data_IF_204351343284
#
_entry.id   IF_204351343284
#
_cell.length_a   1.000
_cell.length_b   1.000
_cell.length_c   1.000
_cell.angle_alpha   90.00
_cell.angle_beta   90.00
_cell.angle_gamma   90.00
#
_symmetry.space_group_name_H-M   'P 1'
#
loop_
_entity.id
_entity.type
_entity.pdbx_description
1 polymer ?
#
# COMPACT_ATOMS: atom_id res chain seq x y z
N UNK A 1 -37.12 17.95 -21.89
CA UNK A 1 -36.58 17.26 -21.08
C UNK A 1 -35.67 17.57 -20.12
N UNK A 2 -35.73 17.84 -18.76
CA UNK A 2 -34.66 18.09 -17.62
C UNK A 2 -34.04 16.68 -17.13
N UNK A 3 -32.64 16.63 -17.54
CA UNK A 3 -32.16 15.61 -16.77
C UNK A 3 -32.07 16.28 -15.09
N UNK A 4 -32.81 15.68 -14.04
CA UNK A 4 -32.69 15.68 -12.72
C UNK A 4 -31.10 15.22 -12.56
N UNK A 5 -30.31 16.07 -11.90
CA UNK A 5 -28.90 15.94 -11.58
C UNK A 5 -29.65 15.27 -10.02
N UNK A 6 -29.63 13.63 -9.70
CA UNK A 6 -29.52 13.32 -8.49
C UNK A 6 -27.86 13.39 -8.00
N UNK A 7 -27.97 14.37 -7.37
CA UNK A 7 -26.67 14.77 -5.84
C UNK A 7 -26.83 13.72 -5.08
N UNK A 8 -26.46 12.48 -5.06
CA UNK A 8 -25.97 11.49 -3.79
C UNK A 8 -25.40 12.32 -3.03
N UNK A 9 -25.75 12.67 -1.60
CA UNK A 9 -25.83 13.28 -0.66
C UNK A 9 -24.34 12.24 0.02
N UNK A 10 -23.09 12.52 -0.47
CA UNK A 10 -21.77 11.27 0.71
C UNK A 10 -21.77 11.77 2.21
N UNK A 11 -21.98 11.17 3.03
CA UNK A 11 -22.00 11.24 4.45
C UNK A 11 -20.51 11.17 4.80
N UNK A 12 -19.73 11.72 5.46
CA UNK A 12 -18.89 11.51 5.96
C UNK A 12 -18.76 11.14 7.35
N UNK A 13 -17.82 10.20 8.06
CA UNK A 13 -18.13 9.89 9.23
C UNK A 13 -16.67 9.33 9.68
N UNK A 14 -15.75 10.06 10.75
CA UNK A 14 -14.89 9.23 11.51
C UNK A 14 -14.90 8.17 11.84
N UNK A 15 -14.74 6.77 11.23
CA UNK A 15 -14.88 5.63 11.80
C UNK A 15 -14.26 5.55 12.91
N UNK A 16 -12.89 5.42 12.73
CA UNK A 16 -11.89 5.25 14.30
C UNK A 16 -10.60 6.38 13.93
N UNK A 17 -10.55 6.86 15.37
CA UNK A 17 -9.86 7.87 15.68
C UNK A 17 -8.60 7.10 16.94
N UNK A 18 -7.45 8.47 16.99
CA UNK A 18 -6.23 8.29 18.31
C UNK A 18 -5.23 7.85 18.13
N UNK A 19 -5.10 7.02 16.85
CA UNK A 19 -4.24 6.06 16.39
C UNK A 19 -2.48 7.17 15.70
N UNK A 20 -1.73 6.63 16.28
CA UNK A 20 -0.52 7.65 15.57
C UNK A 20 0.19 6.93 14.11
N UNK A 21 0.43 7.65 13.40
CA UNK A 21 0.49 7.27 11.60
C UNK A 21 -0.21 5.86 11.50
N UNK A 22 -1.37 5.81 11.30
CA UNK A 22 -1.56 5.06 11.06
C UNK A 22 -1.46 4.78 9.49
N UNK A 23 -0.98 3.47 8.81
CA UNK A 23 -0.24 3.64 7.92
C UNK A 23 -0.97 2.72 6.62
N UNK A 24 -1.53 1.64 6.71
CA UNK A 24 -2.53 0.84 6.04
C UNK A 24 -3.77 0.41 6.29
N UNK A 25 -4.88 0.20 5.66
CA UNK A 25 -6.19 -0.51 6.15
C UNK A 25 -6.69 -1.74 5.41
N UNK A 26 -6.86 -3.03 5.61
CA UNK A 26 -6.94 -3.64 4.43
C UNK A 26 -8.35 -4.90 5.51
N UNK A 27 -9.45 -4.81 4.51
CA UNK A 27 -10.59 -5.76 4.86
C UNK A 27 -9.93 -7.65 4.67
N UNK A 28 -10.16 -8.37 5.86
CA UNK A 28 -10.10 -9.78 6.12
C UNK A 28 -11.55 -10.22 5.72
N UNK A 29 -10.89 -11.37 4.89
CA UNK A 29 -12.02 -12.41 4.25
C UNK A 29 -12.89 -12.87 5.37
N UNK A 30 -12.87 -12.65 6.65
CA UNK A 30 -14.21 -12.96 8.04
C UNK A 30 -14.41 -11.77 8.46
N UNK A 31 -14.18 -10.54 7.06
CA UNK A 31 -15.19 -9.56 7.36
C UNK A 31 -14.19 -8.07 8.51
N UNK A 32 -13.22 -8.32 9.12
CA UNK A 32 -12.52 -7.86 9.95
C UNK A 32 -11.97 -6.70 9.30
N UNK A 33 -11.95 -5.38 9.74
CA UNK A 33 -11.05 -4.36 8.92
C UNK A 33 -9.65 -3.69 9.90
N UNK A 34 -8.55 -4.31 9.68
CA UNK A 34 -7.23 -4.06 9.96
C UNK A 34 -6.47 -2.88 9.97
N UNK A 35 -5.91 -2.18 10.67
CA UNK A 35 -5.04 -0.62 10.32
C UNK A 35 -3.68 -0.98 10.96
N UNK A 36 -2.95 -0.92 9.74
CA UNK A 36 -1.00 -0.97 10.49
C UNK A 36 -0.93 0.05 11.03
N UNK A 37 -0.70 0.29 12.09
CA UNK A 37 -0.68 1.50 13.14
C UNK A 37 1.06 1.94 13.36
N UNK A 38 1.71 2.45 12.23
CA UNK A 38 3.18 2.93 11.63
C UNK A 38 3.58 3.39 13.24
N UNK A 39 3.42 4.13 13.66
CA UNK A 39 3.91 5.18 14.74
C UNK A 39 3.80 4.22 15.98
N UNK A 40 3.05 3.38 16.37
CA UNK A 40 3.16 2.03 17.74
C UNK A 40 3.39 1.14 17.56
N UNK A 41 3.78 0.69 16.30
CA UNK A 41 4.12 -0.51 15.73
C UNK A 41 3.30 -2.01 16.30
N UNK A 42 2.03 -1.73 15.83
CA UNK A 42 0.84 -2.76 15.99
C UNK A 42 -0.02 -2.75 14.85
N UNK A 43 -0.75 -3.68 15.09
CA UNK A 43 -1.90 -3.90 14.28
C UNK A 43 -3.07 -4.43 14.78
N UNK A 44 -4.01 -3.32 14.77
CA UNK A 44 -5.38 -2.94 15.00
C UNK A 44 -6.43 -3.80 14.64
N UNK A 45 -7.88 -4.64 14.75
CA UNK A 45 -9.22 -4.35 14.46
C UNK A 45 -9.85 -3.13 15.15
N UNK A 46 -10.49 -2.27 13.70
CA UNK A 46 -10.97 -0.60 13.47
C UNK A 46 -12.36 -1.49 13.35
N UNK A 47 -12.88 -2.81 13.43
CA UNK A 47 -14.16 -2.95 12.98
C UNK A 47 -15.62 -2.22 13.53
N UNK A 48 -15.39 -2.39 14.68
CA UNK A 48 -16.18 -1.68 15.81
C UNK A 48 -16.23 -0.24 15.50
N UNK A 49 -15.14 0.28 14.77
CA UNK A 49 -14.79 1.90 15.06
C UNK A 49 -14.48 2.57 16.40
N UNK A 50 -14.30 4.15 16.73
CA UNK A 50 -14.32 4.27 17.59
C UNK A 50 -13.02 4.90 17.81
N UNK A 51 -12.60 5.16 19.34
CA UNK A 51 -11.35 5.48 19.64
C UNK A 51 -10.03 4.47 19.64
N UNK A 52 -9.12 4.45 19.43
CA UNK A 52 -8.49 3.19 19.31
C UNK A 52 -7.08 3.33 20.14
N UNK A 53 -6.94 4.86 21.05
CA UNK A 53 -5.79 5.05 22.05
C UNK A 53 -5.13 3.73 22.93
N UNK A 54 -6.28 3.58 23.39
CA UNK A 54 -5.89 2.22 24.55
C UNK A 54 -6.59 1.09 24.02
N UNK A 55 -6.96 0.82 22.84
CA UNK A 55 -7.44 -0.50 21.84
C UNK A 55 -6.50 -1.91 21.84
N UNK A 56 -7.28 -2.76 22.38
CA UNK A 56 -5.50 -3.88 22.24
C UNK A 56 -5.82 -4.91 21.16
N UNK A 57 -4.50 -4.77 21.13
CA UNK A 57 -3.66 -4.94 19.67
C UNK A 57 -3.98 -6.07 19.50
N UNK A 58 -4.60 -6.49 17.61
CA UNK A 58 -4.20 -7.87 17.14
C UNK A 58 -2.27 -8.32 17.23
N UNK A 59 -2.23 -7.24 16.78
CA UNK A 59 -0.55 -7.73 16.65
C UNK A 59 0.45 -6.39 17.51
N UNK A 60 1.31 -6.84 17.87
CA UNK A 60 2.01 -5.83 18.87
C UNK A 60 3.22 -6.12 18.69
N UNK A 61 4.29 -5.09 19.22
CA UNK A 61 6.03 -4.86 19.45
C UNK A 61 6.91 -5.51 17.91
N UNK A 62 5.80 -4.70 16.71
CA UNK A 62 6.07 -4.68 15.39
C UNK A 62 6.89 -3.19 15.96
N UNK A 63 7.74 -3.42 14.56
CA UNK A 63 8.82 -1.73 14.64
C UNK A 63 8.18 -0.90 14.19
N UNK A 64 8.13 -0.97 12.04
CA UNK A 64 7.17 -0.17 11.62
C UNK A 64 6.34 -0.88 10.46
N UNK A 65 5.23 -1.36 10.84
CA UNK A 65 4.08 -2.02 10.19
C UNK A 65 3.50 -1.08 9.05
N UNK A 66 3.46 -0.94 7.54
CA UNK A 66 3.63 -0.29 6.91
C UNK A 66 2.67 -0.43 6.34
N UNK A 67 2.16 -2.33 5.43
CA UNK A 67 1.09 -2.41 4.72
C UNK A 67 0.52 -3.84 5.48
N UNK A 68 -0.46 -4.01 5.37
CA UNK A 68 -1.31 -5.24 5.86
C UNK A 68 -1.55 -5.98 4.18
N UNK A 69 -1.62 -7.73 4.28
CA UNK A 69 -2.30 -8.54 3.29
C UNK A 69 -2.29 -9.48 4.30
N UNK A 70 -3.78 -9.80 3.88
CA UNK A 70 -4.06 -11.24 3.44
C UNK A 70 -3.79 -11.88 2.46
N UNK A 71 -3.41 -13.09 2.49
CA UNK A 71 -3.02 -13.84 1.55
C UNK A 71 -3.00 -15.57 1.55
N UNK A 72 -4.09 -16.21 1.14
CA UNK A 72 -4.65 -17.57 1.57
C UNK A 72 -5.01 -17.47 2.60
N UNK A 73 -4.69 -18.48 3.28
CA UNK A 73 -4.73 -18.72 5.04
C UNK A 73 -3.91 -17.94 5.76
N UNK A 74 -3.14 -16.92 5.44
CA UNK A 74 -2.31 -15.98 6.27
C UNK A 74 -2.75 -14.54 6.17
N UNK A 75 -2.07 -13.88 7.19
CA UNK A 75 -1.82 -12.50 7.30
C UNK A 75 -0.24 -12.38 7.24
N UNK A 76 -0.06 -11.46 6.56
CA UNK A 76 1.40 -10.48 6.29
C UNK A 76 1.31 -9.15 6.26
N UNK A 77 2.40 -8.99 6.88
CA UNK A 77 2.83 -7.48 7.02
C UNK A 77 4.22 -7.01 6.50
N UNK A 78 4.03 -5.63 5.83
CA UNK A 78 5.68 -5.34 5.40
C UNK A 78 5.87 -4.40 6.25
N UNK A 79 6.82 -4.69 7.12
CA UNK A 79 7.85 -4.19 8.58
C UNK A 79 9.01 -3.50 8.16
N UNK A 80 8.65 -1.79 8.03
CA UNK A 80 9.73 -1.34 7.37
C UNK A 80 10.74 -0.89 8.71
N UNK A 81 10.79 -1.29 9.45
CA UNK A 81 11.92 -1.48 10.63
C UNK A 81 12.96 -2.68 10.97
N UNK A 82 11.52 -3.47 10.66
CA UNK A 82 12.32 -5.31 10.22
C UNK A 82 12.41 -5.39 9.11
N UNK A 83 13.00 -4.50 7.94
CA UNK A 83 13.15 -4.89 6.94
C UNK A 83 12.77 -6.21 6.22
N UNK A 84 11.63 -6.39 6.79
CA UNK A 84 10.87 -8.18 6.45
C UNK A 84 9.49 -7.49 6.15
N UNK A 85 9.30 -8.93 5.37
CA UNK A 85 7.68 -9.17 5.47
C UNK A 85 7.42 -10.44 6.82
N UNK A 86 6.55 -9.88 7.37
CA UNK A 86 6.51 -10.88 8.76
C UNK A 86 4.86 -11.66 8.22
N UNK A 87 5.07 -12.61 8.66
CA UNK A 87 3.87 -13.30 9.06
C UNK A 87 3.14 -13.13 10.87
N UNK A 88 1.73 -12.24 10.78
CA UNK A 88 1.49 -12.40 11.55
C UNK A 88 -0.06 -12.90 11.94
N UNK A 89 -0.11 -13.93 11.24
CA UNK A 89 -1.46 -14.63 11.26
C UNK A 89 -2.05 -14.94 12.52
N UNK A 90 -1.96 -15.28 13.58
CA UNK A 90 -1.77 -15.50 15.06
C UNK A 90 -1.96 -14.59 15.73
N UNK A 91 -1.41 -13.29 15.22
CA UNK A 91 -1.75 -12.17 16.02
C UNK A 91 -0.66 -11.96 17.48
N UNK A 92 -0.66 -11.16 18.50
CA UNK A 92 0.03 -11.38 19.87
C UNK A 92 1.41 -10.66 19.62
N UNK A 93 2.56 -11.18 20.03
CA UNK A 93 3.74 -10.35 20.51
C UNK A 93 4.57 -10.59 19.33
N UNK A 94 5.15 -9.37 18.32
CA UNK A 94 6.00 -9.86 17.41
C UNK A 94 7.03 -8.82 17.71
N UNK A 95 8.16 -9.39 18.72
CA UNK A 95 9.33 -9.05 19.13
C UNK A 95 10.18 -9.74 18.89
N UNK A 96 9.73 -11.57 18.58
CA UNK A 96 10.89 -12.28 18.13
C UNK A 96 9.79 -12.88 16.82
N UNK A 97 9.41 -11.91 15.54
CA UNK A 97 8.70 -12.28 14.91
C UNK A 97 9.09 -13.33 13.69
N UNK A 98 7.94 -14.20 12.99
CA UNK A 98 8.06 -15.01 11.94
C UNK A 98 8.20 -14.18 10.87
N UNK A 99 9.71 -14.02 10.47
CA UNK A 99 10.17 -13.84 9.09
C UNK A 99 9.78 -14.64 8.02
N UNK A 100 8.72 -14.16 7.16
CA UNK A 100 8.33 -15.16 5.39
C UNK A 100 9.73 -14.38 4.62
N UNK A 101 10.32 -13.14 4.35
CA UNK A 101 11.48 -12.72 3.57
C UNK A 101 11.98 -11.61 3.90
N UNK A 102 13.36 -11.50 3.76
CA UNK A 102 13.88 -10.33 4.22
C UNK A 102 13.72 -9.38 2.70
N UNK A 103 13.03 -7.78 2.75
CA UNK A 103 13.24 -6.58 2.06
C UNK A 103 13.76 -5.65 2.60
N UNK A 104 14.37 -4.68 1.41
CA UNK A 104 14.60 -3.46 2.07
C UNK A 104 13.67 -2.42 2.27
N UNK A 105 13.17 -1.79 3.71
CA UNK A 105 12.62 -0.84 3.71
C UNK A 105 10.99 -1.08 2.93
N UNK A 106 10.23 -2.20 3.29
CA UNK A 106 9.38 -2.61 2.49
C UNK A 106 7.92 -1.69 3.05
N UNK A 107 7.77 -1.36 2.11
CA UNK A 107 6.28 0.24 3.20
C UNK A 107 4.90 -0.47 2.40
N UNK A 108 4.67 -1.03 0.44
CA UNK A 108 3.46 -1.62 0.77
C UNK A 108 3.39 -3.39 0.43
N UNK A 109 2.25 -4.18 0.06
CA UNK A 109 2.34 -5.43 -0.76
C UNK A 109 1.39 -5.59 -1.33
N UNK A 110 1.18 -5.89 -2.16
CA UNK A 110 0.09 -6.62 -3.23
C UNK A 110 0.16 -8.19 -4.01
N UNK A 111 -1.09 -8.55 -3.80
CA UNK A 111 -1.10 -9.93 -4.40
C UNK A 111 -1.44 -9.77 -6.04
N UNK A 112 -0.45 -10.10 -7.18
CA UNK A 112 -0.91 -10.35 -8.66
C UNK A 112 -0.61 -11.67 -9.16
N UNK A 113 -1.63 -11.95 -9.90
CA UNK A 113 -1.44 -13.38 -10.03
C UNK A 113 -1.51 -14.55 -9.57
N UNK A 114 -1.89 -14.41 -8.31
CA UNK A 114 -1.65 -15.24 -7.00
C UNK A 114 -0.02 -14.85 -6.31
N UNK A 115 1.17 -14.16 -6.82
CA UNK A 115 1.85 -13.98 -6.53
C UNK A 115 2.32 -12.65 -5.59
N UNK A 116 3.21 -12.71 -4.42
CA UNK A 116 3.11 -11.68 -3.20
C UNK A 116 4.18 -10.24 -4.02
N UNK A 117 3.65 -9.07 -4.25
CA UNK A 117 4.74 -8.35 -4.25
C UNK A 117 5.08 -7.48 -3.40
N UNK A 118 6.14 -7.07 -3.31
CA UNK A 118 6.68 -5.70 -2.31
C UNK A 118 7.19 -4.38 -2.58
N UNK A 119 6.92 -3.31 -2.52
CA UNK A 119 8.18 -2.45 -2.56
C UNK A 119 9.36 -2.95 -1.72
N UNK A 120 10.47 -2.11 -2.53
CA UNK A 120 11.70 -1.97 -1.48
C UNK A 120 11.70 -0.67 -1.72
N UNK A 121 13.32 -0.76 -0.77
CA UNK A 121 14.13 0.87 -0.81
C UNK A 121 15.27 0.89 -0.67
N UNK A 122 16.46 1.01 -0.97
CA UNK A 122 17.55 1.50 -0.79
C UNK A 122 18.31 2.16 -0.63
N UNK A 123 19.56 2.79 -0.27
CA UNK A 123 19.99 3.97 -0.41
C UNK A 123 19.82 4.66 -1.79
N UNK A 124 20.11 4.06 -3.00
CA UNK A 124 20.45 4.23 -4.35
C UNK A 124 19.13 4.03 -5.14
N UNK A 125 18.53 2.98 -4.81
CA UNK A 125 17.13 2.90 -5.46
C UNK A 125 15.85 2.24 -4.58
N UNK A 126 14.79 2.60 -5.47
CA UNK A 126 13.31 1.94 -4.92
C UNK A 126 13.05 1.21 -6.20
N UNK A 127 11.46 0.61 -5.92
CA UNK A 127 11.05 -0.79 -6.97
C UNK A 127 10.36 -1.32 -6.63
N UNK A 128 9.96 -2.51 -6.91
CA UNK A 128 9.49 -3.71 -6.28
C UNK A 128 10.15 -5.02 -6.53
N UNK A 129 9.73 -5.55 -5.64
CA UNK A 129 10.62 -7.29 -5.72
C UNK A 129 9.23 -7.79 -5.98
N UNK A 130 9.55 -8.97 -6.33
CA UNK A 130 8.20 -10.47 -6.30
C UNK A 130 8.69 -11.12 -5.34
N UNK A 131 8.14 -11.64 -5.05
CA UNK A 131 8.31 -12.86 -3.76
C UNK A 131 7.91 -14.19 -4.84
N UNK A 132 8.84 -15.19 -4.56
CA UNK A 132 8.70 -16.16 -5.64
C UNK A 132 8.42 -17.52 -4.10
N UNK A 133 7.68 -18.79 -4.83
CA UNK A 133 6.86 -19.25 -3.85
C UNK A 133 8.55 -20.19 -3.32
N UNK A 134 9.30 -19.78 -3.01
CA UNK A 134 10.74 -20.88 -2.38
C UNK A 134 11.22 -19.53 -1.02
N UNK A 135 10.59 -18.39 -1.34
CA UNK A 135 11.04 -17.14 -0.80
C UNK A 135 12.27 -16.18 -1.23
N UNK A 136 12.53 -16.45 -2.64
CA UNK A 136 13.18 -15.90 -3.36
C UNK A 136 12.76 -14.63 -3.75
N UNK A 137 13.52 -13.24 -3.46
CA UNK A 137 12.95 -11.98 -3.74
C UNK A 137 13.77 -11.74 -5.39
N UNK A 138 12.78 -11.33 -6.16
CA UNK A 138 13.08 -11.10 -7.60
C UNK A 138 12.84 -9.71 -7.67
N UNK A 139 13.99 -8.98 -8.12
CA UNK A 139 13.82 -7.48 -8.67
C UNK A 139 13.24 -7.49 -9.71
N UNK A 140 11.72 -7.02 -9.71
CA UNK A 140 10.86 -6.45 -11.11
C UNK A 140 10.69 -5.34 -11.36
N UNK A 141 11.01 -4.65 -10.54
CA UNK A 141 10.84 -3.34 -11.21
C UNK A 141 12.29 -2.38 -10.75
N UNK A 142 12.94 -1.62 -11.13
CA UNK A 142 14.63 -0.94 -10.41
C UNK A 142 14.89 0.01 -11.02
N UNK A 143 15.63 0.74 -10.84
CA UNK A 143 16.18 2.08 -11.05
C UNK A 143 15.89 3.27 -11.15
N UNK A 144 14.62 3.42 -10.07
CA UNK A 144 13.70 4.31 -9.36
C UNK A 144 14.54 5.01 -8.37
N UNK A 145 14.44 6.51 -8.86
CA UNK A 145 15.02 7.35 -7.60
C UNK A 145 14.83 7.81 -6.21
N UNK A 146 15.47 7.04 -5.10
CA UNK A 146 14.79 7.38 -3.91
C UNK A 146 15.11 8.58 -3.35
N UNK A 147 13.99 8.89 -2.73
CA UNK A 147 13.49 10.05 -2.45
C UNK A 147 13.35 9.72 -0.63
N UNK A 148 13.84 11.04 0.40
CA UNK A 148 13.98 11.05 1.25
C UNK A 148 13.16 12.09 1.76
N UNK A 149 12.42 11.21 3.00
CA UNK A 149 11.20 12.25 3.35
C UNK A 149 11.47 13.04 4.83
N UNK A 150 10.67 13.68 5.25
CA UNK A 150 11.30 14.40 7.04
C UNK A 150 11.05 13.14 7.76
N UNK A 151 9.70 12.41 7.13
CA UNK A 151 9.52 11.03 8.16
C UNK A 151 10.55 9.53 8.19
N UNK A 152 11.43 9.90 6.94
CA UNK A 152 12.56 8.72 6.68
C UNK A 152 13.74 9.14 7.69
N UNK A 153 13.65 10.57 7.97
CA UNK A 153 14.54 10.91 9.17
C UNK A 153 14.37 10.38 10.79
N UNK A 154 12.97 10.51 11.15
CA UNK A 154 12.40 10.55 11.71
C UNK A 154 12.03 9.34 12.38
N UNK A 155 11.60 8.23 11.56
CA UNK A 155 12.21 6.48 11.79
C UNK A 155 13.04 6.08 10.95
N UNK A 156 13.87 6.67 10.75
CA UNK A 156 15.50 6.20 10.42
C UNK A 156 15.31 4.85 9.46
N UNK A 157 14.26 5.24 8.80
CA UNK A 157 13.99 4.32 7.44
C UNK A 157 14.74 4.69 6.25
N UNK A 158 14.73 3.62 5.76
CA UNK A 158 16.33 3.84 4.22
C UNK A 158 14.99 4.74 3.27
N UNK A 159 13.81 5.04 3.06
CA UNK A 159 13.01 5.98 1.94
C UNK A 159 11.50 6.42 2.05
N UNK A 160 10.68 6.68 1.98
CA UNK A 160 9.34 6.56 2.22
C UNK A 160 8.96 6.43 0.88
N UNK A 161 7.84 5.26 0.85
CA UNK A 161 6.95 4.95 0.32
C UNK A 161 6.45 5.20 -1.58
N UNK A 162 6.04 4.46 -2.08
CA UNK A 162 4.47 4.66 -2.65
C UNK A 162 3.67 3.95 -2.11
N UNK A 163 2.37 4.08 -2.63
CA UNK A 163 1.60 2.92 -1.96
C UNK A 163 0.67 1.91 -3.45
N UNK A 164 0.49 0.60 -3.13
CA UNK A 164 0.52 0.19 -4.45
C UNK A 164 -0.99 -0.11 -4.00
N UNK A 165 -1.37 -0.63 -5.21
CA UNK A 165 -2.95 -1.05 -5.34
C UNK A 165 -2.51 -1.90 -6.61
N UNK A 166 -3.17 -3.52 -7.01
CA UNK A 166 -3.46 -3.91 -7.62
C UNK A 166 -5.37 -4.06 -8.14
N UNK A 167 -5.72 -3.23 -8.89
CA UNK A 167 -7.42 -3.81 -8.92
C UNK A 167 -7.85 -5.02 -9.02
N UNK A 168 -8.73 -5.26 -8.07
CA UNK A 168 -9.29 -6.92 -8.76
C UNK A 168 -9.58 -7.17 -9.92
N UNK A 169 -9.38 -8.24 -10.37
CA UNK A 169 -9.93 -9.40 -11.77
C UNK A 169 -10.67 -8.69 -12.65
N UNK A 170 -11.23 -7.21 -13.11
CA UNK A 170 -11.19 -6.50 -14.06
C UNK A 170 -10.29 -5.59 -14.88
N UNK A 171 -9.26 -5.59 -14.28
CA UNK A 171 -8.03 -4.67 -14.17
C UNK A 171 -6.61 -5.46 -13.97
N UNK A 172 -6.42 -6.12 -15.52
CA UNK A 172 -5.59 -7.36 -15.26
C UNK A 172 -3.92 -6.52 -15.49
N UNK A 173 -3.74 -5.42 -14.19
CA UNK A 173 -2.77 -4.42 -13.78
C UNK A 173 -2.21 -4.59 -12.63
N UNK A 174 -0.71 -4.26 -12.51
CA UNK A 174 0.09 -3.98 -11.32
C UNK A 174 0.39 -2.16 -11.47
N UNK A 175 0.12 -1.28 -10.47
CA UNK A 175 0.76 -0.43 -10.30
C UNK A 175 1.06 0.34 -9.57
N UNK A 176 1.96 0.90 -10.02
CA UNK A 176 3.20 1.40 -8.97
C UNK A 176 2.90 3.17 -8.75
N UNK A 177 3.13 3.37 -7.76
CA UNK A 177 2.88 5.00 -7.56
C UNK A 177 4.22 5.34 -6.77
N UNK A 178 4.80 6.33 -7.55
CA UNK A 178 6.66 6.87 -7.00
C UNK A 178 6.10 8.30 -6.47
N UNK A 179 5.52 8.72 -5.35
CA UNK A 179 5.77 9.89 -4.27
C UNK A 179 6.14 11.10 -4.96
N UNK A 180 7.60 10.68 -4.80
CA UNK A 180 8.67 11.80 -5.08
C UNK A 180 7.94 12.06 -6.44
N UNK A 181 8.12 11.03 -6.99
CA UNK A 181 7.94 11.90 -8.97
C UNK A 181 6.94 12.44 -9.12
N UNK A 182 5.64 12.64 -7.97
CA UNK A 182 4.48 12.62 -8.04
C UNK A 182 3.56 11.85 -9.83
N UNK A 183 4.26 10.33 -10.02
CA UNK A 183 3.64 9.77 -10.91
C UNK A 183 3.32 7.95 -10.51
N UNK A 184 2.55 7.75 -11.46
CA UNK A 184 1.72 6.36 -11.69
C UNK A 184 1.99 5.52 -12.81
N UNK A 185 2.99 3.83 -12.22
CA UNK A 185 3.37 3.49 -13.80
C UNK A 185 2.68 2.33 -13.44
N UNK A 186 2.06 2.00 -15.05
CA UNK A 186 1.54 0.18 -15.08
C UNK A 186 2.79 -0.58 -14.92
N UNK A 187 3.19 -1.45 -14.25
CA UNK A 187 4.26 -2.06 -14.12
C UNK A 187 3.75 -3.71 -14.39
N UNK A 188 2.96 -4.32 -14.42
CA UNK A 188 2.38 -5.30 -14.99
C UNK A 188 3.72 -6.74 -15.73
N UNK A 189 4.11 -5.69 -16.10
CA UNK A 189 5.30 -6.69 -17.12
C UNK A 189 6.40 -6.20 -16.34
N UNK A 190 6.72 -5.60 -15.28
CA UNK A 190 8.16 -5.27 -14.49
C UNK A 190 8.56 -4.38 -15.62
N UNK A 191 10.33 -4.17 -15.37
CA UNK A 191 10.74 -3.44 -16.13
C UNK A 191 11.80 -2.49 -15.28
N UNK A 192 13.16 -1.62 -15.93
CA UNK A 192 13.73 -0.09 -15.07
C UNK A 192 12.82 0.99 -15.33
N UNK A 193 13.51 1.98 -14.28
CA UNK A 193 12.71 2.92 -14.82
C UNK A 193 12.69 4.11 -16.11
N UNK A 194 14.15 3.29 -16.65
CA UNK A 194 14.15 4.30 -18.31
C UNK A 194 12.60 3.83 -18.74
N UNK A 195 12.53 2.49 -19.05
CA UNK A 195 11.76 1.85 -19.77
C UNK A 195 10.14 2.21 -19.56
N UNK A 196 10.28 2.09 -18.10
CA UNK A 196 9.09 2.31 -17.36
C UNK A 196 8.13 3.76 -17.53
N UNK A 197 9.20 5.13 -17.97
CA UNK A 197 8.85 6.35 -17.58
C UNK A 197 8.43 6.49 -19.35
N UNK A 198 9.44 5.74 -20.40
CA UNK A 198 8.52 6.37 -21.87
C UNK A 198 7.31 5.43 -21.76
N UNK A 199 7.18 4.22 -21.56
CA UNK A 199 5.96 3.10 -21.91
C UNK A 199 4.98 2.93 -21.02
N UNK A 200 5.27 3.00 -19.84
CA UNK A 200 4.33 2.79 -18.92
C UNK A 200 3.61 3.42 -17.78
N UNK A 201 3.90 5.00 -18.56
CA UNK A 201 3.00 5.92 -17.54
C UNK A 201 1.55 6.30 -17.54
N UNK A 202 0.95 6.16 -16.28
CA UNK A 202 -0.28 6.09 -16.28
C UNK A 202 -1.33 7.50 -15.95
N UNK A 203 0.26 8.14 -14.81
CA UNK A 203 -0.28 9.67 -14.39
C UNK A 203 0.70 9.88 -14.21
N UNK A 204 0.75 11.25 -14.29
CA UNK A 204 1.85 12.76 -13.27
C UNK A 204 1.09 13.54 -13.08
N UNK A 205 1.98 14.60 -12.53
CA UNK A 205 1.70 15.67 -11.50
C UNK A 205 0.91 15.30 -10.31
N UNK A 206 1.00 14.69 -9.87
CA UNK A 206 0.60 13.94 -8.47
C UNK A 206 1.24 14.43 -7.57
N UNK A 207 0.26 14.92 -6.07
CA UNK A 207 0.93 15.84 -5.28
C UNK A 207 1.07 14.89 -3.62
N UNK A 208 2.50 13.83 -3.82
CA UNK A 208 2.76 13.47 -2.85
C UNK A 208 1.80 12.29 -2.50
N UNK A 209 1.82 11.52 -3.13
CA UNK A 209 0.70 9.86 -2.79
C UNK A 209 0.81 9.29 -1.74
N UNK A 210 -0.29 9.04 -0.68
CA UNK A 210 -0.30 8.36 0.36
C UNK A 210 -0.93 7.08 0.44
N UNK A 211 -1.66 6.94 -0.57
CA UNK A 211 -2.68 5.48 -0.61
C UNK A 211 -3.30 5.69 -1.87
N UNK A 212 -3.86 4.73 -1.97
CA UNK A 212 -4.33 4.17 -3.58
C UNK A 212 -5.55 3.17 -3.18
N UNK A 213 -6.66 3.54 -4.10
CA UNK A 213 -7.95 2.29 -3.24
C UNK A 213 -8.77 2.58 -5.28
N UNK A 214 -8.41 1.33 -6.06
CA UNK A 214 -10.10 1.50 -7.20
C UNK A 214 -10.92 0.35 -6.56
N UNK A 215 -12.13 1.29 -6.77
CA UNK A 215 -13.54 1.32 -6.42
C UNK A 215 -13.68 0.16 -7.61
N UNK A 216 -13.71 -1.19 -7.65
CA UNK A 216 -14.78 -2.19 -8.51
C UNK A 216 -16.26 -1.72 -8.60
N UNK A 217 -16.95 -1.13 -8.26
CA UNK A 217 -18.32 -0.41 -8.13
C UNK A 217 -18.48 0.67 -9.12
N UNK A 218 -17.40 1.75 -9.14
CA UNK A 218 -17.33 3.13 -10.20
C UNK A 218 -16.33 2.67 -10.77
N UNK A 219 -15.08 1.68 -11.01
CA UNK A 219 -14.75 1.78 -11.66
C UNK A 219 -13.67 2.95 -11.74
N UNK A 220 -13.34 3.59 -10.96
CA UNK A 220 -11.93 4.85 -10.44
C UNK A 220 -11.40 4.32 -9.40
N UNK A 221 -9.59 4.81 -9.90
CA UNK A 221 -8.72 4.81 -8.72
C UNK A 221 -8.98 5.93 -8.32
N UNK A 222 -9.02 5.84 -6.76
CA UNK A 222 -8.95 6.60 -5.99
C UNK A 222 -7.51 7.06 -5.32
N UNK A 223 -6.74 8.46 -5.24
CA UNK A 223 -5.61 8.44 -4.77
C UNK A 223 -5.33 9.53 -3.95
N UNK A 224 -4.82 9.24 -2.88
CA UNK A 224 -4.90 10.16 -1.70
C UNK A 224 -3.53 11.28 -1.40
N UNK A 225 -3.65 12.31 -1.82
CA UNK A 225 -2.35 13.45 -1.68
C UNK A 225 -1.99 13.84 -0.62
N UNK A 226 -0.79 14.03 0.53
CA UNK A 226 -0.39 13.78 1.67
C UNK A 226 -0.38 16.02 1.60
N UNK A 227 0.24 16.32 0.36
CA UNK A 227 0.29 17.84 0.41
C UNK A 227 -1.20 18.45 0.32
N UNK A 228 -1.82 17.95 -0.77
CA UNK A 228 -2.74 18.60 -1.42
C UNK A 228 -4.31 18.40 -0.06
N UNK A 229 -4.31 17.38 0.92
CA UNK A 229 -5.22 17.16 1.77
C UNK A 229 -6.30 16.41 0.67
N UNK A 230 -6.16 16.02 -0.37
CA UNK A 230 -6.93 16.05 -1.58
C UNK A 230 -7.18 14.47 -1.89
N UNK A 231 -8.24 14.25 -2.32
CA UNK A 231 -8.80 12.35 -3.21
C UNK A 231 -8.87 12.75 -4.22
N UNK A 232 -7.98 12.85 -5.22
CA UNK A 232 -8.13 12.67 -6.89
C UNK A 232 -8.83 11.38 -7.03
N UNK A 233 -9.74 11.07 -8.13
CA UNK A 233 -10.05 9.91 -8.94
C UNK A 233 -9.50 9.96 -10.60
N UNK A 234 -8.77 9.12 -10.76
CA UNK A 234 -8.44 8.85 -12.13
C UNK A 234 -9.36 7.80 -12.83
N UNK A 235 -10.08 8.00 -13.71
CA UNK A 235 -10.38 6.78 -14.79
C UNK A 235 -9.45 6.62 -15.45
N UNK A 236 -8.80 4.80 -15.60
CA UNK A 236 -8.87 4.15 -16.86
C UNK A 236 -9.46 3.65 -17.67
N UNK A 237 -9.19 4.66 -18.99
CA UNK A 237 -10.11 4.42 -20.03
C UNK A 237 -9.27 3.95 -21.11
N UNK A 238 -9.25 2.75 -21.32
CA UNK A 238 -8.93 1.97 -22.37
C UNK A 238 -9.14 0.39 -22.75
N UNK A 239 -10.07 0.05 -21.90
CA UNK A 239 -10.39 -1.65 -21.76
C UNK A 239 -11.56 -1.84 -22.20
N UNK A 240 -12.62 -0.96 -23.32
CA UNK A 240 -13.38 -1.60 -23.60
C UNK A 240 -13.09 -2.91 -24.50
N UNK A 241 -14.06 -4.01 -24.48
CA UNK A 241 -13.05 -5.31 -25.19
C UNK A 241 -13.78 -4.70 -26.82
N UNK A 242 -12.38 -5.27 -27.44
CA UNK A 242 -12.45 -5.51 -28.83
C UNK A 242 -13.39 -6.73 -29.11
#
# INVERSE_FOLDING_TARGET
MLKAFIMIKMELEIHAYGMLHPGHMEWMPDGRLLVSEFGRGRVLDVTKGGNMRDAIPFAYNLSHPAAILPYKDRLLVADAGFNAILDITEGGDQSRPKIVVKVSGPYGLAVYHNEIYSTFSTQTESGIVKIGKNGEVIRFVTGFPVVYSIWSKIYKLISPCGHWQIPPGELDILIFSHRGLGKLYDISQGGDFNYLEQNSLLAKGLNEQIGMIYNKHDKNLYIVESKGADVKKCKFRGIENS
#
